data_IF_261721374700
#
_entry.id   IF_261721374700
#
_cell.length_a   1.000
_cell.length_b   1.000
_cell.length_c   1.000
_cell.angle_alpha   90.00
_cell.angle_beta   90.00
_cell.angle_gamma   90.00
#
_symmetry.space_group_name_H-M   'P 1'
#
loop_
_entity.id
_entity.type
_entity.pdbx_description
1 polymer ?
#
# COMPACT_ATOMS: atom_id res chain seq x y z
N UNK A 1 -8.85 -3.13 28.94
CA UNK A 1 -7.81 -2.52 28.73
C UNK A 1 -7.98 -1.42 27.34
N UNK A 2 -6.85 -0.15 27.64
CA UNK A 2 -6.92 0.50 26.47
C UNK A 2 -7.08 -0.71 25.12
N UNK A 3 -5.70 -1.18 24.70
CA UNK A 3 -5.87 -1.91 23.53
C UNK A 3 -6.47 -3.29 23.22
N UNK A 4 -7.59 -3.92 24.43
CA UNK A 4 -8.27 -5.32 24.54
C UNK A 4 -8.74 -5.09 22.76
N UNK A 5 -8.89 -6.02 22.05
CA UNK A 5 -9.44 -6.51 21.20
C UNK A 5 -8.47 -5.17 19.55
N UNK A 6 -7.47 -4.82 20.10
CA UNK A 6 -7.15 -3.79 18.82
C UNK A 6 -6.02 -4.48 17.58
N UNK A 7 -5.73 -6.19 17.62
CA UNK A 7 -5.35 -6.70 16.84
C UNK A 7 -6.56 -7.11 16.15
N UNK A 8 -7.49 -7.55 16.36
CA UNK A 8 -8.81 -8.41 15.67
C UNK A 8 -9.77 -6.97 14.82
N UNK A 9 -9.66 -6.04 15.61
CA UNK A 9 -10.23 -4.65 14.84
C UNK A 9 -9.14 -3.99 13.85
N UNK A 10 -7.77 -4.49 14.07
CA UNK A 10 -6.66 -4.07 12.79
C UNK A 10 -6.79 -5.53 11.57
N UNK A 11 -7.17 -6.16 12.00
CA UNK A 11 -7.38 -7.88 11.12
C UNK A 11 -8.85 -7.08 10.11
N UNK A 12 -9.46 -7.34 11.13
CA UNK A 12 -10.91 -6.93 10.32
C UNK A 12 -10.85 -5.92 9.28
N UNK A 13 -9.93 -4.48 9.47
CA UNK A 13 -10.11 -3.69 8.68
C UNK A 13 -8.80 -3.75 7.46
N UNK A 14 -7.60 -4.31 7.49
CA UNK A 14 -6.95 -4.98 6.90
C UNK A 14 -7.86 -6.08 6.01
N UNK A 15 -8.67 -7.17 5.67
CA UNK A 15 -9.26 -8.16 5.51
C UNK A 15 -10.41 -6.88 4.62
N UNK A 16 -11.10 -6.34 4.67
CA UNK A 16 -12.07 -5.10 4.18
C UNK A 16 -11.37 -4.62 3.51
N UNK A 17 -10.18 -3.64 3.36
CA UNK A 17 -9.56 -3.40 2.58
C UNK A 17 -8.93 -4.07 1.36
N UNK A 18 -8.68 -5.40 1.35
CA UNK A 18 -7.89 -6.33 0.47
C UNK A 18 -9.23 -6.67 0.01
N UNK A 19 -10.55 -7.19 0.66
CA UNK A 19 -11.56 -7.20 -0.31
C UNK A 19 -12.19 -5.79 -0.98
N UNK A 20 -11.91 -4.68 -0.33
CA UNK A 20 -12.69 -4.10 -1.48
C UNK A 20 -11.31 -3.45 -2.50
N UNK A 21 -9.86 -3.57 -2.20
CA UNK A 21 -9.24 -3.74 -3.44
C UNK A 21 -9.32 -4.93 -4.81
N UNK A 22 -9.49 -5.75 -4.42
CA UNK A 22 -10.06 -6.47 -5.51
C UNK A 22 -11.15 -6.31 -6.23
N UNK A 23 -12.24 -5.69 -5.65
CA UNK A 23 -14.19 -5.28 -5.91
C UNK A 23 -14.18 -4.14 -6.95
N UNK A 24 -12.90 -2.68 -6.09
CA UNK A 24 -13.62 -1.72 -6.78
C UNK A 24 -12.06 -0.98 -5.93
N UNK A 25 -11.25 -1.09 -6.88
CA UNK A 25 -9.47 -0.87 -6.70
C UNK A 25 -9.11 0.88 -6.76
N UNK A 26 -10.21 1.18 -8.02
CA UNK A 26 -10.19 3.12 -8.12
C UNK A 26 -10.79 3.68 -7.24
N UNK A 27 -11.49 3.07 -5.86
CA UNK A 27 -11.61 4.11 -4.79
C UNK A 27 -10.25 4.18 -3.86
N UNK A 28 -9.71 3.94 -4.00
CA UNK A 28 -8.57 3.54 -3.09
C UNK A 28 -7.25 4.71 -3.62
N UNK A 29 -6.44 5.22 -2.48
CA UNK A 29 -5.64 5.80 -3.22
C UNK A 29 -4.28 4.88 -2.11
N UNK A 30 -3.29 5.08 -3.18
CA UNK A 30 -1.86 4.61 -2.53
C UNK A 30 -1.06 6.09 -2.83
N UNK A 31 -0.61 6.03 -1.74
CA UNK A 31 0.06 7.31 -1.22
C UNK A 31 1.78 6.88 -1.14
N UNK A 32 2.33 6.71 -1.54
CA UNK A 32 4.41 6.64 -1.09
C UNK A 32 5.06 7.76 -1.82
N UNK A 33 6.34 7.54 -1.34
CA UNK A 33 7.71 8.17 -1.41
C UNK A 33 8.41 8.11 -1.74
N UNK A 34 9.40 8.83 -2.62
CA UNK A 34 10.58 8.50 -3.36
C UNK A 34 11.77 9.16 -2.52
N UNK A 35 12.70 8.96 -2.24
CA UNK A 35 13.90 10.20 -1.71
C UNK A 35 14.91 9.84 -2.89
N UNK A 36 15.46 10.92 -4.08
CA UNK A 36 16.35 10.33 -4.64
C UNK A 36 17.72 10.11 -4.51
N UNK A 37 18.37 9.39 -3.30
CA UNK A 37 19.70 9.41 -2.72
C UNK A 37 20.62 8.61 -3.64
N UNK A 38 20.36 8.31 -4.50
CA UNK A 38 21.49 7.17 -5.77
C UNK A 38 20.23 6.51 -6.63
N UNK A 39 21.32 5.71 -7.31
CA UNK A 39 20.48 4.30 -8.00
C UNK A 39 20.00 3.57 -6.88
N UNK A 40 19.30 2.99 -8.18
CA UNK A 40 17.81 1.70 -6.80
C UNK A 40 18.67 0.79 -7.10
N UNK A 41 18.24 -0.17 -5.71
CA UNK A 41 18.74 -1.50 -5.59
C UNK A 41 18.02 -2.45 -4.90
N UNK A 42 18.22 -3.59 -5.44
CA UNK A 42 16.99 -4.45 -4.88
C UNK A 42 15.95 -4.46 -3.96
N UNK A 43 16.49 -3.71 -2.58
CA UNK A 43 15.67 -3.53 -1.05
C UNK A 43 14.75 -2.14 -2.33
N UNK A 44 15.14 -1.49 -2.83
CA UNK A 44 13.62 -0.74 -3.69
C UNK A 44 12.82 -1.66 -4.48
N UNK A 45 13.38 -2.65 -5.03
CA UNK A 45 12.37 -3.46 -5.50
C UNK A 45 11.72 -4.52 -4.70
N UNK A 46 11.91 -5.01 -3.73
CA UNK A 46 11.10 -5.71 -2.58
C UNK A 46 10.07 -5.19 -1.64
N UNK A 47 11.27 -3.82 -1.25
CA UNK A 47 10.56 -2.78 -0.42
C UNK A 47 9.28 -2.08 -0.75
N UNK A 48 9.22 -1.44 -1.89
CA UNK A 48 8.31 -0.94 -2.94
C UNK A 48 7.88 -0.35 -4.06
N UNK A 49 8.73 -0.85 -4.92
CA UNK A 49 8.69 -1.04 -6.52
C UNK A 49 7.52 -2.06 -6.73
N UNK A 50 7.53 -3.27 -6.35
CA UNK A 50 6.95 -4.57 -7.00
C UNK A 50 5.08 -4.10 -5.77
N UNK A 51 5.08 -3.52 -4.80
CA UNK A 51 3.53 -3.90 -4.61
C UNK A 51 3.16 -2.26 -4.86
N UNK A 52 3.69 -0.96 -5.88
CA UNK A 52 3.24 0.02 -6.07
C UNK A 52 2.77 -0.71 -7.66
N UNK A 53 3.33 -1.44 -8.23
CA UNK A 53 3.14 -2.04 -9.66
C UNK A 53 1.70 -2.77 -9.42
N UNK A 54 1.75 -3.81 -8.28
CA UNK A 54 0.55 -4.40 -8.47
C UNK A 54 -0.81 -3.75 -8.01
N UNK A 55 -0.79 -2.78 -7.28
CA UNK A 55 -1.69 -1.96 -6.90
C UNK A 55 -2.41 -1.35 -8.01
N UNK A 56 -0.84 -0.85 -8.96
CA UNK A 56 -1.27 0.35 -10.03
C UNK A 56 -2.05 -0.43 -11.02
N UNK A 57 -1.41 -1.75 -10.85
CA UNK A 57 -2.11 -2.75 -12.15
C UNK A 57 -3.50 -3.43 -11.89
N UNK A 58 -3.74 -3.52 -10.08
CA UNK A 58 -5.52 -3.24 -10.17
C UNK A 58 -5.95 -2.55 -10.19
N UNK A 59 -5.75 -1.22 -10.86
CA UNK A 59 -6.28 -0.11 -11.25
C UNK A 59 -6.82 1.38 -9.63
N UNK A 60 -5.66 1.07 -8.41
CA UNK A 60 -5.76 1.76 -7.50
C UNK A 60 -4.92 3.08 -8.10
N UNK A 61 -5.46 3.76 -7.65
CA UNK A 61 -5.05 5.81 -7.77
C UNK A 61 -3.84 5.72 -7.07
N UNK A 62 -2.62 5.97 -7.96
CA UNK A 62 -1.13 5.67 -7.49
C UNK A 62 -0.68 6.96 -7.09
N UNK A 63 0.12 7.47 -6.59
CA UNK A 63 0.60 8.68 -6.14
C UNK A 63 2.25 8.38 -5.68
N UNK A 64 3.25 8.76 -6.07
CA UNK A 64 4.14 8.89 -6.04
C UNK A 64 4.57 9.92 -5.69
N UNK A 65 4.94 10.57 -4.03
CA UNK A 65 5.34 11.65 -3.61
C UNK A 65 7.27 11.75 -4.14
N UNK A 66 7.64 13.12 -4.69
CA UNK A 66 9.54 13.41 -4.52
C UNK A 66 10.01 13.90 -3.86
N UNK A 67 10.55 13.70 -2.66
CA UNK A 67 10.88 14.41 -1.36
C UNK A 67 12.50 14.73 -1.45
#
# INVERSE_FOLDING_TARGET
MPNENSYEVALQKSNAIREGLANTPEKFTMLTGDRPTGRLHLGHYFGTLKGRVELQDMGAKTNVLIA
#
